data_IF_635865190218
#
_entry.id   IF_635865190218
#
_cell.length_a   1.000
_cell.length_b   1.000
_cell.length_c   1.000
_cell.angle_alpha   90.00
_cell.angle_beta   90.00
_cell.angle_gamma   90.00
#
_symmetry.space_group_name_H-M   'P 1'
#
loop_
_entity.id
_entity.type
_entity.pdbx_description
1 polymer ?
#
# COMPACT_ATOMS: atom_id res chain seq x y z
N UNK A 1 -15.54 -4.00 -8.13
CA UNK A 1 -14.88 -5.08 -8.42
C UNK A 1 -14.67 -5.93 -6.74
N UNK A 2 -15.63 -6.61 -6.53
CA UNK A 2 -15.25 -7.70 -4.51
C UNK A 2 -14.50 -8.68 -5.30
N UNK A 3 -13.89 -9.07 -6.14
CA UNK A 3 -13.22 -10.41 -6.86
C UNK A 3 -12.22 -10.81 -5.15
N UNK A 4 -11.66 -9.74 -5.48
CA UNK A 4 -10.40 -10.23 -4.86
C UNK A 4 -10.86 -9.82 -2.96
N UNK A 5 -12.32 -8.96 -2.33
CA UNK A 5 -12.29 -8.97 -1.57
C UNK A 5 -11.52 -10.49 -0.02
N UNK A 6 -11.85 -11.80 -0.54
CA UNK A 6 -11.52 -12.60 0.02
C UNK A 6 -9.96 -13.22 0.76
N UNK A 7 -9.56 -12.68 -0.23
CA UNK A 7 -7.32 -12.30 -0.17
C UNK A 7 -7.49 -11.59 1.06
N UNK A 8 -7.79 -10.36 1.23
CA UNK A 8 -7.91 -9.00 2.22
C UNK A 8 -8.30 -9.35 3.41
N UNK A 9 -9.53 -9.87 3.61
CA UNK A 9 -10.52 -10.56 4.75
C UNK A 9 -9.84 -10.86 6.01
N UNK A 10 -8.85 -11.22 6.10
CA UNK A 10 -8.20 -12.02 7.47
C UNK A 10 -6.83 -11.13 7.68
N UNK A 11 -6.68 -10.15 6.66
CA UNK A 11 -5.67 -9.38 7.06
C UNK A 11 -6.53 -8.09 7.46
N UNK A 12 -7.72 -7.35 7.64
CA UNK A 12 -8.62 -6.86 7.85
C UNK A 12 -9.04 -7.20 8.96
N UNK A 13 -9.65 -8.47 9.10
CA UNK A 13 -10.11 -9.04 10.56
C UNK A 13 -8.90 -9.01 11.73
N UNK A 14 -7.64 -8.90 11.58
CA UNK A 14 -6.55 -8.87 12.24
C UNK A 14 -6.55 -7.49 12.45
N UNK A 15 -6.91 -6.59 11.59
CA UNK A 15 -6.46 -5.03 12.01
C UNK A 15 -8.21 -4.27 12.25
N UNK A 16 -8.98 -4.87 12.36
CA UNK A 16 -10.42 -4.20 12.30
C UNK A 16 -10.88 -2.99 12.91
N UNK A 17 -10.01 -3.07 14.43
CA UNK A 17 -9.83 -1.67 15.55
C UNK A 17 -9.48 -0.60 14.34
N UNK A 18 -8.04 -0.92 13.86
CA UNK A 18 -7.38 0.09 13.13
C UNK A 18 -8.11 0.53 11.60
N UNK A 19 -9.26 0.08 11.35
CA UNK A 19 -9.94 0.57 9.92
C UNK A 19 -11.12 1.34 10.69
N UNK A 20 -10.97 2.56 10.07
CA UNK A 20 -12.43 3.33 9.82
C UNK A 20 -12.99 3.57 8.83
N UNK A 21 -14.12 3.36 8.67
CA UNK A 21 -15.11 3.35 7.05
C UNK A 21 -15.40 4.92 7.49
N UNK A 22 -15.32 5.45 6.12
CA UNK A 22 -15.62 6.82 5.64
C UNK A 22 -16.65 6.84 4.30
N UNK A 23 -17.42 7.54 5.04
CA UNK A 23 -18.77 7.21 3.58
C UNK A 23 -18.56 8.51 2.82
N UNK A 24 -18.00 9.32 2.99
CA UNK A 24 -17.53 10.86 2.48
C UNK A 24 -17.92 11.48 0.65
N UNK A 25 -17.82 12.49 0.46
CA UNK A 25 -17.62 13.04 -1.24
C UNK A 25 -16.88 12.17 -1.75
N UNK A 26 -15.76 11.64 -1.42
CA UNK A 26 -14.87 10.82 -2.15
C UNK A 26 -15.50 9.54 -2.50
N UNK A 27 -15.77 8.79 -1.24
CA UNK A 27 -16.46 7.85 -1.62
C UNK A 27 -17.75 7.68 -2.56
N UNK A 28 -18.62 8.75 -2.55
CA UNK A 28 -19.55 9.04 -3.47
C UNK A 28 -19.09 9.43 -4.84
N UNK A 29 -17.78 9.87 -5.27
CA UNK A 29 -16.75 10.59 -5.96
C UNK A 29 -16.56 9.07 -7.03
N UNK A 30 -16.20 8.41 -6.14
CA UNK A 30 -15.56 7.10 -6.68
C UNK A 30 -16.59 5.93 -7.02
N UNK A 31 -17.46 5.97 -6.36
CA UNK A 31 -18.70 5.18 -6.47
C UNK A 31 -19.43 5.77 -7.83
N UNK A 32 -19.74 6.92 -8.38
CA UNK A 32 -20.64 7.43 -9.56
C UNK A 32 -19.06 7.16 -10.98
N UNK A 33 -17.69 7.16 -10.52
CA UNK A 33 -16.82 6.74 -11.29
C UNK A 33 -16.79 5.54 -11.93
N UNK A 34 -17.45 4.71 -11.08
CA UNK A 34 -17.66 3.01 -11.21
C UNK A 34 -18.95 2.76 -11.85
N UNK A 35 -19.71 3.81 -12.17
CA UNK A 35 -21.11 3.20 -12.34
C UNK A 35 -21.19 2.94 -13.92
N UNK A 36 -21.81 2.08 -14.83
CA UNK A 36 -22.00 1.95 -16.14
C UNK A 36 -22.01 3.24 -16.78
N UNK A 37 -21.34 3.64 -18.55
CA UNK A 37 -21.03 4.73 -19.06
C UNK A 37 -20.49 6.04 -18.39
N UNK A 38 -19.60 6.37 -16.96
CA UNK A 38 -18.76 7.25 -16.78
C UNK A 38 -17.57 7.32 -17.43
N UNK A 39 -16.95 8.45 -18.03
CA UNK A 39 -16.09 8.78 -18.65
C UNK A 39 -14.66 7.98 -17.64
N UNK A 40 -14.50 7.36 -16.54
CA UNK A 40 -14.04 6.43 -15.48
C UNK A 40 -13.55 5.38 -16.36
N UNK A 41 -14.93 4.46 -16.91
CA UNK A 41 -14.56 3.53 -16.98
C UNK A 41 -14.22 3.26 -18.95
N UNK A 42 -14.52 4.48 -19.45
CA UNK A 42 -14.10 5.01 -20.32
C UNK A 42 -12.70 4.82 -20.86
N UNK A 43 -11.92 5.51 -19.52
CA UNK A 43 -10.76 5.85 -19.38
C UNK A 43 -9.91 5.97 -18.55
N UNK A 44 -9.69 4.83 -17.73
CA UNK A 44 -9.57 3.80 -16.56
C UNK A 44 -8.15 4.60 -15.83
N UNK A 45 -7.26 5.58 -16.84
CA UNK A 45 -5.99 5.78 -16.43
C UNK A 45 -5.70 7.19 -16.91
N UNK A 46 -7.15 7.85 -17.14
CA UNK A 46 -7.17 9.39 -17.50
C UNK A 46 -7.92 10.44 -16.57
N UNK A 47 -7.89 9.56 -14.77
CA UNK A 47 -8.05 10.15 -13.87
C UNK A 47 -6.86 11.09 -12.92
N UNK A 48 -6.86 12.43 -12.24
CA UNK A 48 -5.80 12.37 -11.31
C UNK A 48 -6.41 11.57 -10.11
N UNK A 49 -5.47 11.01 -10.02
CA UNK A 49 -5.25 10.10 -8.67
C UNK A 49 -4.50 10.98 -7.36
N UNK A 50 -4.99 11.97 -7.19
CA UNK A 50 -4.25 13.07 -6.86
C UNK A 50 -4.76 14.04 -5.77
N UNK A 51 -5.28 13.47 -4.60
CA UNK A 51 -5.29 14.27 -3.48
C UNK A 51 -4.69 13.31 -2.06
N UNK A 52 -3.49 14.02 -1.99
CA UNK A 52 -2.97 13.68 -0.69
C UNK A 52 -3.78 13.15 0.67
N UNK A 53 -4.54 12.64 1.11
CA UNK A 53 -5.33 12.53 2.22
C UNK A 53 -5.08 13.81 3.40
N UNK A 54 -6.23 13.86 3.71
CA UNK A 54 -5.32 15.05 4.91
C UNK A 54 -5.09 14.11 6.26
N UNK A 55 -4.31 15.15 6.52
CA UNK A 55 -3.44 14.31 8.06
C UNK A 55 -4.55 13.96 9.30
N UNK A 56 -4.90 12.96 9.71
CA UNK A 56 -5.67 12.27 11.04
C UNK A 56 -5.02 13.07 12.59
N UNK A 57 -5.32 14.34 12.53
CA UNK A 57 -4.76 15.26 13.35
C UNK A 57 -5.57 14.60 14.80
N UNK A 58 -5.81 13.29 15.10
CA UNK A 58 -5.82 12.54 16.66
C UNK A 58 -4.85 12.07 16.33
N UNK A 59 -4.56 10.68 15.09
CA UNK A 59 -3.50 9.70 15.22
C UNK A 59 -1.96 11.05 15.70
N UNK A 60 -1.80 12.00 14.56
CA UNK A 60 -0.92 12.86 15.61
C UNK A 60 -0.29 13.34 16.67
N UNK A 61 -2.08 13.63 17.51
CA UNK A 61 -2.04 13.73 18.97
C UNK A 61 -1.69 12.71 19.19
N UNK A 62 -1.70 11.31 19.36
CA UNK A 62 -2.07 10.18 19.97
C UNK A 62 -0.81 9.80 19.87
N UNK A 63 0.38 10.66 18.74
CA UNK A 63 1.57 9.97 18.77
C UNK A 63 2.26 11.01 19.61
N UNK A 64 2.48 12.16 19.51
CA UNK A 64 2.90 13.08 20.10
C UNK A 64 2.18 12.52 22.01
N UNK A 65 1.41 12.15 22.53
CA UNK A 65 1.08 11.92 23.95
C UNK A 65 1.94 10.38 24.32
N UNK A 66 1.70 9.91 23.48
CA UNK A 66 2.80 8.51 23.03
C UNK A 66 4.49 8.80 23.88
N UNK A 67 4.94 10.11 22.61
CA UNK A 67 6.26 10.29 23.06
C UNK A 67 6.42 11.09 24.08
N UNK A 68 5.07 12.15 24.53
CA UNK A 68 5.52 12.54 25.81
C UNK A 68 5.30 11.13 27.47
N UNK A 69 4.84 10.35 27.03
CA UNK A 69 4.56 9.15 28.19
C UNK A 69 5.88 8.41 27.72
N UNK A 70 6.59 8.55 27.23
CA UNK A 70 7.98 7.97 27.12
C UNK A 70 9.06 8.50 27.59
N UNK A 71 8.59 10.16 27.77
CA UNK A 71 9.68 11.50 27.62
C UNK A 71 8.93 12.44 28.62
N UNK A 72 8.89 11.69 29.66
CA UNK A 72 8.27 13.15 30.33
C UNK A 72 8.55 14.54 30.17
N UNK A 73 10.36 14.64 30.32
CA UNK A 73 10.88 16.26 30.81
C UNK A 73 10.79 16.60 29.39
N UNK A 74 9.90 16.32 27.88
CA UNK A 74 9.72 16.91 27.16
C UNK A 74 8.06 17.63 27.10
N UNK A 75 7.50 17.59 28.76
CA UNK A 75 6.27 18.03 28.49
C UNK A 75 5.94 19.54 27.96
N UNK A 76 4.86 20.07 27.61
CA UNK A 76 5.23 21.61 27.00
C UNK A 76 6.29 21.92 26.42
N UNK A 77 7.47 21.05 25.79
CA UNK A 77 8.61 21.70 24.55
C UNK A 77 8.22 20.82 23.42
N UNK A 78 7.29 19.95 23.27
CA UNK A 78 6.99 19.49 21.89
C UNK A 78 5.83 20.39 21.32
N UNK A 79 6.25 20.76 19.80
CA UNK A 79 5.39 21.57 19.14
C UNK A 79 5.15 20.76 17.74
N UNK A 80 3.48 20.65 17.34
CA UNK A 80 3.55 20.07 15.86
C UNK A 80 3.68 21.42 14.85
N UNK A 81 4.85 21.53 13.57
CA UNK A 81 5.26 21.92 12.58
C UNK A 81 4.81 21.92 11.51
N UNK A 82 4.73 20.65 11.36
CA UNK A 82 3.52 20.21 10.00
C UNK A 82 3.26 18.95 10.48
N UNK A 83 1.55 18.34 9.40
CA UNK A 83 1.47 16.76 9.65
C UNK A 83 0.74 17.07 8.25
N UNK A 84 1.11 16.06 7.64
CA UNK A 84 0.92 15.29 6.07
C UNK A 84 0.28 13.96 6.01
N UNK A 85 -0.25 13.59 5.24
CA UNK A 85 -0.50 12.13 5.10
C UNK A 85 -0.30 11.40 3.55
N UNK A 86 -0.20 10.22 3.53
CA UNK A 86 0.35 9.72 2.22
C UNK A 86 -0.30 8.00 1.83
N UNK A 87 -0.80 7.54 1.12
CA UNK A 87 -1.22 6.68 0.85
C UNK A 87 0.16 5.61 0.70
N UNK A 88 -0.21 4.44 1.11
CA UNK A 88 0.32 3.36 1.69
C UNK A 88 -0.18 2.23 0.91
N UNK A 89 0.31 1.79 -0.51
CA UNK A 89 0.25 0.61 -0.82
C UNK A 89 0.54 -1.10 0.07
N UNK A 90 -0.79 -1.79 -0.09
CA UNK A 90 -0.70 -3.13 1.07
C UNK A 90 -1.26 -4.22 -0.18
N UNK A 91 -0.19 -5.07 0.24
CA UNK A 91 -0.80 -6.44 -0.37
C UNK A 91 -1.37 -7.33 1.13
N UNK A 92 -2.31 -8.27 0.24
CA UNK A 92 -2.74 -9.02 1.38
C UNK A 92 -1.97 -10.11 2.46
N UNK A 93 -0.71 -9.77 1.63
CA UNK A 93 0.17 -10.33 2.94
C UNK A 93 1.37 -9.71 3.20
N UNK A 94 1.25 -8.49 3.03
CA UNK A 94 1.76 -7.48 3.74
C UNK A 94 3.34 -7.09 2.73
N UNK A 95 3.57 -8.43 2.21
CA UNK A 95 4.78 -8.49 1.10
C UNK A 95 5.20 -8.05 -0.08
N UNK A 96 6.06 -7.26 -0.70
CA UNK A 96 5.88 -6.81 -2.06
C UNK A 96 6.08 -7.17 -3.32
N UNK A 97 5.76 -7.05 -3.88
CA UNK A 97 5.49 -7.80 -5.41
C UNK A 97 6.93 -7.27 -6.12
N UNK A 98 7.56 -8.67 -6.66
CA UNK A 98 8.82 -8.01 -7.48
C UNK A 98 8.67 -9.27 -8.52
N UNK A 99 8.39 -8.66 -9.71
CA UNK A 99 9.05 -9.50 -10.91
C UNK A 99 8.33 -9.74 -12.05
N UNK A 100 8.11 -10.29 -12.75
CA UNK A 100 7.42 -10.55 -13.77
C UNK A 100 5.72 -10.99 -13.55
N UNK A 101 4.40 -10.23 -14.45
CA UNK A 101 3.51 -10.65 -14.29
C UNK A 101 2.92 -11.74 -15.63
N UNK A 102 2.70 -13.36 -15.07
CA UNK A 102 2.47 -13.89 -15.49
C UNK A 102 1.08 -13.95 -16.46
N UNK A 103 1.45 -14.01 -18.34
CA UNK A 103 0.64 -13.88 -19.15
C UNK A 103 0.72 -12.88 -19.73
N UNK A 104 1.72 -11.84 -19.30
CA UNK A 104 1.68 -10.66 -20.38
C UNK A 104 3.44 -10.49 -20.35
N UNK A 105 4.12 -10.85 -21.22
CA UNK A 105 5.47 -11.22 -21.48
C UNK A 105 6.02 -9.03 -21.26
N UNK A 106 7.14 -9.52 -20.35
CA UNK A 106 8.08 -7.92 -20.53
C UNK A 106 7.34 -7.28 -19.29
N UNK A 107 5.98 -7.54 -18.58
CA UNK A 107 5.08 -6.80 -18.04
C UNK A 107 5.41 -6.89 -16.54
N UNK A 108 6.83 -6.23 -15.99
CA UNK A 108 7.16 -6.21 -14.46
C UNK A 108 6.54 -5.53 -13.25
N UNK A 109 6.24 -6.20 -11.93
CA UNK A 109 6.04 -4.93 -11.24
C UNK A 109 7.09 -5.05 -9.65
N UNK A 110 6.78 -4.20 -9.03
CA UNK A 110 7.98 -3.48 -7.99
C UNK A 110 7.22 -2.70 -7.08
N UNK A 111 5.69 -3.21 -6.46
CA UNK A 111 4.58 -2.50 -5.85
C UNK A 111 4.74 -3.23 -4.30
N UNK A 112 3.57 -2.91 -3.81
CA UNK A 112 2.74 -3.64 -2.07
C UNK A 112 4.09 -3.31 -1.40
N UNK A 113 4.63 -2.45 -1.10
CA UNK A 113 5.51 -2.55 -0.12
C UNK A 113 5.19 -2.38 1.53
N UNK A 114 4.14 -1.93 1.40
CA UNK A 114 2.96 -2.09 2.79
C UNK A 114 3.71 -1.06 3.90
N UNK A 115 4.54 -0.06 3.32
CA UNK A 115 5.13 1.05 4.18
C UNK A 115 6.60 0.83 4.55
N UNK A 116 7.42 -0.46 4.03
CA UNK A 116 8.81 -0.71 4.18
C UNK A 116 9.68 0.20 2.65
N UNK A 117 9.06 0.48 2.00
CA UNK A 117 9.57 1.21 0.39
C UNK A 117 11.09 1.37 0.65
N UNK A 118 10.41 3.09 1.36
CA UNK A 118 11.83 3.78 1.35
C UNK A 118 13.50 2.53 2.06
N UNK A 119 13.08 1.99 2.47
CA UNK A 119 14.40 1.05 2.90
C UNK A 119 14.64 0.12 1.58
N UNK A 120 13.60 -0.58 1.22
CA UNK A 120 13.72 -1.59 0.74
C UNK A 120 14.63 -0.97 -1.12
N UNK A 121 14.04 0.23 -1.55
CA UNK A 121 13.98 0.99 -2.47
C UNK A 121 15.93 0.29 -3.53
N UNK A 122 16.71 0.88 -2.79
CA UNK A 122 18.22 0.43 -3.47
C UNK A 122 18.08 -0.90 -3.60
N UNK A 123 17.67 -2.09 -2.85
CA UNK A 123 18.16 -3.36 -2.92
C UNK A 123 17.13 -3.79 -4.00
N UNK A 124 15.99 -3.26 -4.26
CA UNK A 124 14.64 -3.78 -4.95
C UNK A 124 14.91 -2.82 -6.39
N UNK A 125 15.78 -1.46 -6.65
CA UNK A 125 16.37 -1.13 -7.79
C UNK A 125 17.39 -1.66 -8.79
N UNK A 126 18.13 -2.49 -7.62
CA UNK A 126 19.66 -3.83 -8.15
C UNK A 126 18.46 -4.75 -8.62
N UNK A 127 17.65 -5.74 -7.55
CA UNK A 127 17.06 -6.94 -7.90
C UNK A 127 16.12 -6.46 -9.53
N UNK A 128 15.43 -5.51 -9.65
CA UNK A 128 14.72 -5.64 -11.12
C UNK A 128 15.44 -5.31 -11.93
N UNK A 129 16.73 -4.52 -11.46
CA UNK A 129 17.87 -4.42 -12.95
C UNK A 129 18.05 -5.34 -13.37
N UNK A 130 18.65 -6.04 -12.57
CA UNK A 130 19.12 -7.71 -13.01
C UNK A 130 18.17 -9.08 -13.81
N UNK A 131 16.95 -8.76 -12.78
CA UNK A 131 15.82 -9.33 -13.82
C UNK A 131 15.72 -8.71 -15.37
N UNK A 132 15.52 -7.57 -15.69
CA UNK A 132 15.75 -6.66 -17.02
C UNK A 132 16.34 -7.14 -17.96
N UNK A 133 17.77 -6.89 -17.25
CA UNK A 133 19.16 -7.31 -18.29
C UNK A 133 19.65 -8.23 -18.02
N UNK A 134 19.41 -9.02 -17.39
CA UNK A 134 19.95 -10.70 -17.31
C UNK A 134 18.80 -11.45 -17.47
N UNK A 135 17.92 -11.37 -17.15
CA UNK A 135 16.73 -12.30 -17.05
C UNK A 135 16.34 -12.60 -15.62
N UNK A 136 16.73 -12.85 -14.52
CA UNK A 136 17.23 -13.54 -13.27
C UNK A 136 17.70 -12.06 -12.31
N UNK A 137 17.31 -12.87 -11.20
CA UNK A 137 17.79 -11.79 -9.82
C UNK A 137 19.53 -13.15 -8.99
N UNK A 138 19.67 -11.75 -8.78
CA UNK A 138 20.94 -11.92 -7.90
C UNK A 138 20.83 -13.19 -6.78
N UNK A 139 19.49 -12.68 -6.05
CA UNK A 139 19.34 -13.08 -4.99
C UNK A 139 17.73 -14.04 -5.17
N UNK A 140 17.13 -14.78 -4.27
CA UNK A 140 15.84 -15.20 -4.29
C UNK A 140 15.01 -14.31 -3.89
N UNK A 141 13.79 -14.15 -5.13
CA UNK A 141 13.14 -13.71 -5.06
C UNK A 141 11.66 -14.30 -5.59
N UNK A 142 11.51 -15.51 -5.28
CA UNK A 142 10.51 -16.69 -5.80
C UNK A 142 9.08 -16.39 -4.65
N UNK A 143 9.43 -15.86 -3.62
CA UNK A 143 8.71 -15.35 -2.52
C UNK A 143 8.13 -13.69 -2.67
N UNK A 144 8.26 -12.97 -3.64
CA UNK A 144 8.18 -11.96 -4.16
C UNK A 144 7.29 -11.70 -5.62
N UNK A 145 7.14 -13.16 -6.15
CA UNK A 145 6.31 -12.99 -7.39
C UNK A 145 4.78 -12.62 -7.31
N UNK A 146 4.37 -12.19 -8.43
CA UNK A 146 3.29 -11.86 -8.34
C UNK A 146 1.99 -13.56 -8.47
N UNK A 147 2.59 -14.41 -8.74
CA UNK A 147 1.61 -15.70 -8.91
C UNK A 147 1.18 -16.30 -7.71
N UNK A 148 1.95 -15.82 -5.99
CA UNK A 148 1.42 -16.66 -5.16
C UNK A 148 0.46 -15.96 -5.04
N UNK A 149 -0.18 -15.37 -4.96
CA UNK A 149 -1.91 -14.96 -4.56
C UNK A 149 -2.57 -15.72 -5.00
N UNK A 150 -2.58 -16.37 -6.50
CA UNK A 150 -3.26 -17.51 -7.26
C UNK A 150 -2.64 -19.01 -6.88
N UNK A 151 -1.78 -18.70 -6.48
CA UNK A 151 -1.12 -20.11 -5.55
C UNK A 151 -1.63 -20.48 -4.52
N UNK A 152 -1.90 -19.24 -3.43
CA UNK A 152 -2.26 -18.85 -2.44
C UNK A 152 -0.61 -19.80 -1.21
N UNK A 153 0.19 -19.19 -2.16
CA UNK A 153 1.57 -19.27 -1.18
C UNK A 153 1.39 -18.24 -0.57
N UNK A 154 0.87 -17.48 0.41
CA UNK A 154 1.14 -16.18 1.24
C UNK A 154 2.24 -16.50 2.05
N UNK A 155 2.94 -15.00 2.31
CA UNK A 155 3.58 -15.12 3.81
C UNK A 155 3.19 -15.70 4.62
N UNK A 156 3.23 -16.66 5.81
CA UNK A 156 2.86 -17.11 7.09
C UNK A 156 2.58 -15.84 7.81
N UNK A 157 3.77 -15.22 7.86
CA UNK A 157 4.17 -14.10 9.45
C UNK A 157 3.13 -13.29 9.04
N UNK A 158 2.22 -12.80 8.17
CA UNK A 158 1.15 -11.84 8.36
C UNK A 158 0.00 -12.28 7.80
#
# INVERSE_FOLDING_TARGET
SFRNLGMFLPAYARNWRNISLHFGKEFVTDLVRQLPGSESRQHPFAHTVGVEPEPNMKKVQDSVDSLIGLYPHLEGQVHIEEAWAGYIDGTPDRTPVIGEVPGVKGFLFATGFSGHGFAMGPGTGRVMSEIILDGEASVDVNGLRFSRFKERDLNPEY
#
